data_IF_576314862714
#
_entry.id   IF_576314862714
#
_cell.length_a   1.000
_cell.length_b   1.000
_cell.length_c   1.000
_cell.angle_alpha   90.00
_cell.angle_beta   90.00
_cell.angle_gamma   90.00
#
_symmetry.space_group_name_H-M   'P 1'
#
loop_
_entity.id
_entity.type
_entity.pdbx_description
1 polymer ?
#
# COMPACT_ATOMS: atom_id res chain seq x y z
N UNK A 1 44.64 -11.74 -5.82
CA UNK A 1 43.69 -10.32 -5.27
C UNK A 1 43.23 -10.95 -4.57
N UNK A 2 43.29 -10.44 -2.68
CA UNK A 2 42.61 -10.85 -1.79
C UNK A 2 41.31 -10.29 -1.47
N UNK A 3 40.24 -10.92 -1.58
CA UNK A 3 38.81 -10.29 -1.26
C UNK A 3 38.77 -10.08 0.08
N UNK A 4 38.82 -8.87 0.76
CA UNK A 4 38.94 -8.33 2.01
C UNK A 4 37.37 -8.54 1.97
N UNK A 5 36.54 -9.16 2.62
CA UNK A 5 35.15 -8.67 2.84
C UNK A 5 35.13 -7.19 3.35
N UNK A 6 34.57 -6.82 2.84
CA UNK A 6 33.95 -5.76 3.38
C UNK A 6 32.95 -6.04 4.64
N UNK A 7 33.51 -6.05 6.19
CA UNK A 7 32.69 -5.79 7.26
C UNK A 7 31.90 -4.87 7.11
N UNK A 8 30.82 -4.75 6.47
CA UNK A 8 29.61 -3.50 7.35
C UNK A 8 28.75 -4.20 8.05
N UNK A 9 28.57 -2.82 8.89
CA UNK A 9 28.03 -3.08 10.36
C UNK A 9 26.69 -3.68 9.75
N UNK A 10 26.01 -4.34 10.12
CA UNK A 10 24.60 -4.75 9.98
C UNK A 10 23.89 -4.08 10.84
N UNK A 11 22.61 -3.47 11.18
CA UNK A 11 21.75 -3.13 11.94
C UNK A 11 20.80 -4.22 12.07
N UNK A 12 21.36 -4.81 13.86
CA UNK A 12 20.97 -6.16 14.21
C UNK A 12 19.53 -5.78 15.28
N UNK A 13 19.55 -4.50 15.66
CA UNK A 13 18.08 -4.26 16.58
C UNK A 13 18.36 -2.25 16.84
N UNK A 14 17.06 -1.73 16.87
CA UNK A 14 17.22 -0.52 17.18
C UNK A 14 15.78 0.36 16.86
N UNK A 15 15.42 1.86 17.46
CA UNK A 15 14.32 2.52 17.29
C UNK A 15 14.30 2.61 15.94
N UNK A 16 13.06 2.64 14.95
CA UNK A 16 13.20 2.72 13.71
C UNK A 16 13.34 4.23 13.16
N UNK A 17 13.25 5.16 13.74
CA UNK A 17 14.23 6.47 13.58
C UNK A 17 15.55 6.43 13.65
N UNK A 18 16.58 5.57 14.44
CA UNK A 18 17.43 5.28 14.50
C UNK A 18 18.05 4.54 13.38
N UNK A 19 17.48 3.45 12.70
CA UNK A 19 17.68 3.32 11.46
C UNK A 19 17.64 3.94 10.28
N UNK A 20 16.86 4.39 10.39
CA UNK A 20 16.26 5.46 9.28
C UNK A 20 17.75 6.84 9.24
N UNK A 21 17.86 7.05 10.45
CA UNK A 21 19.20 8.16 10.30
C UNK A 21 20.07 7.12 9.53
N UNK A 22 20.63 6.22 10.13
CA UNK A 22 21.57 5.44 9.53
C UNK A 22 21.65 5.06 7.94
N UNK A 23 20.41 4.51 7.64
CA UNK A 23 20.18 4.65 5.89
C UNK A 23 20.50 5.88 5.37
N UNK A 24 19.98 6.62 5.71
CA UNK A 24 19.78 7.86 5.34
C UNK A 24 21.66 8.86 4.94
N UNK A 25 22.19 8.29 6.09
CA UNK A 25 23.98 9.02 6.19
C UNK A 25 25.08 8.02 5.74
N UNK A 26 24.63 6.67 5.20
CA UNK A 26 25.47 5.94 5.11
C UNK A 26 24.87 5.21 3.68
N UNK A 27 23.68 4.45 3.49
CA UNK A 27 23.33 3.32 2.90
C UNK A 27 23.18 4.20 1.22
N UNK A 28 21.97 5.51 1.55
CA UNK A 28 21.49 6.37 0.61
C UNK A 28 23.10 6.83 -0.02
N UNK A 29 23.91 7.62 0.97
CA UNK A 29 25.00 8.05 0.00
C UNK A 29 26.13 7.04 -0.54
N UNK A 30 25.98 5.87 -0.35
CA UNK A 30 26.77 5.10 -1.07
C UNK A 30 26.16 4.33 -1.85
N UNK A 31 24.73 4.78 -2.44
CA UNK A 31 24.09 4.04 -3.69
C UNK A 31 24.52 4.59 -4.71
N UNK A 32 24.94 4.06 -5.54
CA UNK A 32 25.21 4.78 -6.99
C UNK A 32 24.18 4.51 -8.08
N UNK A 33 23.77 5.70 -8.68
CA UNK A 33 22.85 5.19 -9.26
C UNK A 33 22.48 3.95 -10.60
N UNK A 34 22.04 3.43 -10.93
CA UNK A 34 21.81 2.72 -11.77
C UNK A 34 22.47 1.15 -11.51
N UNK A 35 23.17 1.17 -9.90
CA UNK A 35 23.44 -0.05 -8.98
C UNK A 35 22.02 -0.64 -8.38
N UNK A 36 22.21 -2.08 -8.03
CA UNK A 36 21.32 -2.74 -8.07
C UNK A 36 21.25 -1.71 -5.40
N UNK A 37 20.03 -2.41 -5.40
CA UNK A 37 19.57 -1.24 -4.36
C UNK A 37 20.16 -2.17 -2.94
N UNK A 38 20.56 -1.07 -2.09
CA UNK A 38 21.59 -1.73 -1.10
C UNK A 38 20.24 -2.79 -0.41
N UNK A 39 20.44 -4.21 -0.06
CA UNK A 39 20.05 -4.97 0.70
C UNK A 39 18.92 -4.21 1.56
N UNK A 40 19.66 -4.00 2.93
CA UNK A 40 18.99 -3.08 4.22
C UNK A 40 18.25 -1.95 3.78
N UNK A 41 18.75 -1.29 3.20
CA UNK A 41 17.33 -0.24 2.50
C UNK A 41 16.56 -0.96 1.55
N UNK A 42 16.63 -1.99 0.84
CA UNK A 42 15.21 -2.31 0.54
C UNK A 42 14.57 -2.98 1.77
N UNK A 43 15.15 -3.72 2.10
CA UNK A 43 14.52 -4.35 3.51
C UNK A 43 13.75 -3.58 4.45
N UNK A 44 14.56 -1.86 4.38
CA UNK A 44 13.72 -1.00 5.20
C UNK A 44 12.75 -0.63 4.69
N UNK A 45 12.25 -0.35 3.52
CA UNK A 45 11.34 0.45 2.21
C UNK A 45 10.00 -0.51 2.01
N UNK A 46 10.69 -1.77 1.75
CA UNK A 46 9.72 -2.79 1.78
C UNK A 46 9.13 -3.36 3.42
N UNK A 47 9.50 -3.17 4.25
CA UNK A 47 9.42 -3.90 5.39
C UNK A 47 8.82 -2.30 7.00
N UNK A 48 9.22 -0.98 6.35
CA UNK A 48 8.54 0.20 6.95
C UNK A 48 7.69 -0.10 7.56
N UNK A 49 6.48 -0.42 7.14
CA UNK A 49 4.88 -0.56 7.61
C UNK A 49 4.79 -1.15 8.83
N UNK A 50 5.24 -1.90 9.07
CA UNK A 50 5.74 -3.17 10.32
C UNK A 50 5.61 -1.92 11.84
N UNK A 51 6.77 -1.08 11.73
CA UNK A 51 7.53 -0.87 12.73
C UNK A 51 7.53 0.89 12.60
N UNK A 52 7.15 1.06 11.53
CA UNK A 52 6.82 2.94 11.43
C UNK A 52 6.22 3.01 10.21
N UNK A 53 4.94 3.20 10.80
CA UNK A 53 3.70 3.42 9.82
C UNK A 53 4.08 4.58 8.62
N UNK A 54 3.71 5.17 7.77
CA UNK A 54 3.95 5.57 6.52
C UNK A 54 4.04 7.27 6.65
N UNK A 55 3.38 7.71 7.65
CA UNK A 55 2.58 9.00 8.22
C UNK A 55 3.80 9.55 9.34
N UNK A 56 4.73 8.58 9.83
CA UNK A 56 5.23 8.86 10.81
C UNK A 56 6.97 8.80 9.55
N UNK A 57 7.46 8.04 9.09
CA UNK A 57 8.41 7.98 7.89
C UNK A 57 7.87 9.38 7.41
N UNK A 58 7.24 9.62 6.72
CA UNK A 58 7.17 10.97 5.71
C UNK A 58 7.22 11.69 6.51
N UNK A 59 7.18 12.00 7.94
CA UNK A 59 7.27 13.20 9.29
C UNK A 59 8.81 13.18 9.54
N UNK A 60 9.25 12.41 9.81
CA UNK A 60 10.59 11.90 10.27
C UNK A 60 11.61 12.40 8.68
N UNK A 61 11.55 12.24 7.83
CA UNK A 61 11.50 12.60 6.39
C UNK A 61 11.73 14.07 6.32
N UNK A 62 10.85 14.45 6.50
CA UNK A 62 10.90 16.05 7.00
C UNK A 62 11.16 16.87 7.91
N UNK A 63 11.27 16.10 9.06
CA UNK A 63 12.37 16.61 10.18
C UNK A 63 13.43 17.07 9.99
N UNK A 64 14.35 15.85 9.10
CA UNK A 64 15.70 15.01 9.04
C UNK A 64 15.88 16.32 7.47
N UNK A 65 15.09 16.73 6.47
CA UNK A 65 15.17 17.71 5.87
C UNK A 65 15.22 18.85 5.76
N UNK A 66 14.44 19.05 6.90
CA UNK A 66 14.55 20.85 7.71
C UNK A 66 15.08 20.73 8.42
N UNK A 67 15.94 20.13 9.60
CA UNK A 67 16.62 20.13 10.82
C UNK A 67 18.30 20.25 10.37
N UNK A 68 18.77 19.98 9.12
CA UNK A 68 19.99 20.66 8.38
C UNK A 68 19.71 22.16 8.08
N UNK A 69 18.55 22.96 8.49
CA UNK A 69 18.54 24.05 8.03
C UNK A 69 19.18 25.00 9.29
N UNK A 70 19.21 24.61 10.55
CA UNK A 70 19.17 25.32 11.69
C UNK A 70 20.45 26.14 11.40
N UNK A 71 20.56 27.65 11.43
CA UNK A 71 21.84 28.44 11.37
C UNK A 71 23.10 28.31 12.26
N UNK A 72 24.62 27.92 12.19
CA UNK A 72 25.25 27.95 12.90
C UNK A 72 25.78 29.54 12.57
N UNK A 73 26.31 30.38 14.25
CA UNK A 73 26.93 31.29 14.02
C UNK A 73 28.00 31.82 14.08
N UNK A 74 28.17 30.78 13.46
CA UNK A 74 30.16 31.24 12.75
C UNK A 74 30.39 30.65 11.69
N UNK A 75 30.68 32.27 11.26
CA UNK A 75 31.51 32.62 9.32
C UNK A 75 32.21 31.11 8.83
N UNK A 76 33.22 30.79 9.85
CA UNK A 76 34.27 29.70 9.32
C UNK A 76 33.36 28.34 9.23
N UNK A 77 32.17 28.25 9.66
CA UNK A 77 31.66 27.51 9.65
C UNK A 77 30.26 26.83 8.56
N UNK A 78 30.59 28.12 7.91
CA UNK A 78 29.47 28.57 6.43
C UNK A 78 29.40 27.61 5.39
N UNK A 79 30.39 27.48 4.74
CA UNK A 79 30.52 26.09 3.81
C UNK A 79 30.29 24.98 3.92
N UNK A 80 30.52 24.60 5.23
CA UNK A 80 30.40 23.33 6.03
C UNK A 80 29.07 22.78 5.95
N UNK A 81 28.58 24.08 6.65
CA UNK A 81 26.92 24.11 7.00
C UNK A 81 26.04 24.11 5.26
N UNK A 82 26.44 24.74 4.62
CA UNK A 82 25.74 24.72 2.80
C UNK A 82 26.04 23.27 2.57
N UNK A 83 27.22 22.64 2.55
CA UNK A 83 27.47 21.08 2.19
C UNK A 83 26.78 20.27 2.84
N UNK A 84 26.58 20.09 4.45
CA UNK A 84 25.60 19.26 5.42
C UNK A 84 24.06 19.71 4.78
N UNK A 85 23.81 20.87 4.71
CA UNK A 85 22.22 21.26 4.21
C UNK A 85 21.79 20.19 2.80
N UNK A 86 23.00 20.65 2.01
CA UNK A 86 22.48 20.01 0.73
C UNK A 86 22.51 18.51 0.62
N UNK A 87 23.56 18.06 1.40
CA UNK A 87 23.67 16.46 1.98
C UNK A 87 22.21 16.32 2.54
N UNK A 88 21.33 16.57 3.77
CA UNK A 88 20.10 16.54 3.96
C UNK A 88 19.56 16.13 2.82
N UNK A 89 19.04 17.04 2.03
CA UNK A 89 18.24 17.44 1.31
C UNK A 89 18.26 16.73 0.47
N UNK A 90 19.28 16.17 -0.59
CA UNK A 90 19.94 14.86 -1.29
C UNK A 90 19.47 13.72 -0.61
N UNK A 91 20.02 13.55 0.47
CA UNK A 91 19.75 12.24 0.86
C UNK A 91 18.18 11.97 1.33
N UNK A 92 16.85 12.54 1.72
CA UNK A 92 15.72 12.68 1.45
C UNK A 92 15.39 12.36 0.24
N UNK A 93 15.51 13.17 -1.09
CA UNK A 93 15.21 12.95 -1.91
C UNK A 93 15.38 11.94 -2.78
N UNK A 94 16.64 11.57 -2.77
CA UNK A 94 17.31 10.50 -3.26
C UNK A 94 16.54 8.82 -2.33
N UNK A 95 16.40 8.70 -1.02
CA UNK A 95 15.43 8.08 -0.15
C UNK A 95 14.39 7.77 -0.50
N UNK A 96 13.92 8.81 -1.10
CA UNK A 96 12.29 8.93 -1.49
C UNK A 96 12.45 8.25 -3.50
N UNK A 97 12.90 8.55 -3.83
CA UNK A 97 13.40 8.11 -5.28
C UNK A 97 13.61 6.53 -5.50
N UNK A 98 14.39 5.95 -4.39
CA UNK A 98 14.58 4.27 -4.54
C UNK A 98 13.38 3.74 -3.60
N UNK A 99 12.86 4.94 -2.72
CA UNK A 99 11.34 3.84 -2.29
C UNK A 99 9.85 3.89 -3.24
N UNK A 100 10.13 4.53 -3.75
CA UNK A 100 9.03 4.87 -5.56
C UNK A 100 9.15 3.86 -6.42
N UNK A 101 10.70 3.95 -6.68
CA UNK A 101 11.31 2.94 -7.55
C UNK A 101 11.08 1.28 -6.80
N UNK A 102 11.48 1.08 -5.96
CA UNK A 102 11.06 -0.22 -5.11
C UNK A 102 10.13 -0.93 -5.23
N UNK A 103 8.61 0.25 -4.64
CA UNK A 103 7.28 0.19 -4.47
C UNK A 103 6.21 0.22 -6.08
N UNK A 104 6.92 0.81 -6.70
CA UNK A 104 6.23 1.22 -8.10
C UNK A 104 5.16 2.10 -8.22
N UNK A 105 3.90 1.58 -8.54
CA UNK A 105 2.24 1.76 -8.72
C UNK A 105 2.16 1.86 -7.43
N UNK A 106 2.53 0.71 -6.14
CA UNK A 106 2.12 0.57 -5.26
C UNK A 106 2.20 1.86 -3.89
N UNK A 107 3.26 2.33 -4.22
CA UNK A 107 3.64 3.51 -2.57
C UNK A 107 2.63 4.68 -3.69
N UNK A 108 2.04 5.31 -4.33
CA UNK A 108 0.97 6.01 -4.90
C UNK A 108 -0.47 5.52 -4.22
N UNK A 109 -0.77 4.33 -3.92
CA UNK A 109 -1.97 3.84 -3.25
C UNK A 109 -2.07 4.49 -1.78
N UNK A 110 -1.18 4.28 -0.99
CA UNK A 110 -0.76 4.80 0.04
C UNK A 110 -0.75 6.73 0.20
N UNK A 111 -2.21 6.89 1.00
CA UNK A 111 -2.65 8.49 0.77
C UNK A 111 -1.58 9.65 1.22
N UNK A 112 -0.63 9.26 2.16
CA UNK A 112 0.31 9.53 3.25
C UNK A 112 1.45 9.94 2.28
N UNK A 113 1.89 8.70 1.89
CA UNK A 113 3.36 8.44 1.30
C UNK A 113 3.08 8.99 -0.54
N UNK A 114 1.75 9.19 -0.81
CA UNK A 114 1.59 9.96 -2.30
C UNK A 114 1.39 11.62 -1.89
N UNK A 115 0.64 12.17 -1.00
CA UNK A 115 0.46 13.47 -0.60
C UNK A 115 2.06 13.78 -0.23
N UNK A 116 3.10 13.22 0.14
CA UNK A 116 4.57 13.81 0.74
C UNK A 116 5.36 14.19 -0.43
N UNK A 117 5.36 13.10 -1.31
CA UNK A 117 5.73 13.70 -2.96
C UNK A 117 5.60 15.46 -2.99
N UNK A 118 4.39 16.01 -3.33
CA UNK A 118 3.99 17.36 -3.15
C UNK A 118 4.38 17.85 -2.21
N UNK A 119 4.58 17.70 -1.11
CA UNK A 119 4.83 18.31 -0.02
C UNK A 119 6.34 19.14 -0.08
N UNK A 120 7.31 17.48 0.05
CA UNK A 120 8.67 17.87 -0.39
C UNK A 120 9.10 18.80 -2.05
N UNK A 121 8.24 18.14 -2.97
CA UNK A 121 8.47 19.03 -4.09
C UNK A 121 8.46 20.56 -3.73
N UNK A 122 7.32 20.81 -2.81
CA UNK A 122 7.30 22.22 -2.85
C UNK A 122 8.07 22.84 -2.01
N UNK A 123 8.57 22.21 -0.73
CA UNK A 123 10.10 22.73 0.04
C UNK A 123 11.48 22.60 -0.79
N UNK A 124 11.53 21.77 -1.37
CA UNK A 124 12.43 21.72 -2.88
C UNK A 124 12.73 23.02 -3.61
N UNK A 125 11.77 23.52 -3.90
CA UNK A 125 11.49 24.04 -4.99
C UNK A 125 11.48 25.49 -4.33
N UNK A 126 11.23 25.81 -2.93
CA UNK A 126 11.18 27.05 -2.40
C UNK A 126 13.05 27.45 -1.77
N UNK A 127 13.96 26.02 -1.94
CA UNK A 127 15.24 25.76 -1.30
C UNK A 127 15.73 26.45 -2.16
N UNK A 128 15.19 25.83 -3.70
CA UNK A 128 16.23 25.92 -4.97
C UNK A 128 16.18 27.63 -5.55
N UNK A 129 15.19 28.52 -4.89
CA UNK A 129 15.47 29.86 -5.14
C UNK A 129 16.64 30.55 -4.05
N UNK A 130 16.74 29.77 -3.14
CA UNK A 130 17.65 30.58 -1.86
C UNK A 130 18.98 29.87 -1.76
N UNK A 131 19.40 28.83 -2.46
CA UNK A 131 20.21 27.70 -2.33
C UNK A 131 21.08 27.16 -3.48
N UNK A 132 22.45 27.50 -3.32
CA UNK A 132 22.81 27.37 -4.36
C UNK A 132 23.83 25.51 -4.74
N UNK A 133 23.35 24.95 -5.47
CA UNK A 133 23.74 23.73 -5.83
C UNK A 133 22.45 22.94 -5.94
N UNK A 134 21.06 23.26 -5.69
CA UNK A 134 19.71 22.67 -4.96
C UNK A 134 19.32 21.91 -6.78
N UNK A 135 20.19 22.72 -7.97
CA UNK A 135 19.55 21.76 -9.25
C UNK A 135 19.56 20.62 -9.49
N UNK A 136 20.08 19.56 -8.82
CA UNK A 136 20.38 18.18 -9.19
C UNK A 136 19.19 17.40 -8.61
N UNK A 137 18.60 18.18 -7.30
CA UNK A 137 18.06 17.62 -6.59
C UNK A 137 16.58 18.46 -6.89
N UNK A 138 16.40 19.07 -7.05
CA UNK A 138 15.00 19.84 -8.05
C UNK A 138 14.95 18.71 -9.31
N UNK A 139 16.00 18.55 -9.58
CA UNK A 139 15.70 17.82 -11.13
C UNK A 139 15.46 16.25 -10.64
N UNK A 140 15.94 15.48 -9.85
CA UNK A 140 15.16 14.24 -9.20
C UNK A 140 14.14 14.51 -8.78
N UNK A 141 13.55 15.51 -8.00
CA UNK A 141 11.94 15.11 -7.22
C UNK A 141 11.36 15.33 -8.45
N UNK A 142 11.40 16.96 -9.21
CA UNK A 142 10.67 16.66 -10.22
C UNK A 142 10.17 15.76 -11.30
N UNK A 143 11.27 14.60 -11.52
CA UNK A 143 11.18 13.51 -12.40
C UNK A 143 10.28 12.63 -11.09
N UNK A 144 10.27 12.82 -9.58
CA UNK A 144 9.22 11.85 -8.73
C UNK A 144 7.90 12.27 -8.95
N UNK A 145 7.80 13.71 -9.06
CA UNK A 145 6.20 14.34 -9.09
C UNK A 145 6.05 13.89 -10.44
N UNK A 146 6.80 13.30 -11.52
CA UNK A 146 6.21 13.09 -13.17
C UNK A 146 5.94 12.17 -13.15
N UNK A 147 6.61 11.23 -12.00
CA UNK A 147 6.35 9.43 -12.07
C UNK A 147 5.06 9.27 -11.18
N UNK A 148 4.41 10.34 -10.32
CA UNK A 148 3.73 10.28 -9.16
C UNK A 148 2.36 10.71 -10.58
N UNK A 149 2.32 11.60 -11.62
CA UNK A 149 1.48 11.89 -11.87
C UNK A 149 0.77 11.16 -13.11
N UNK A 150 1.72 9.97 -13.74
CA UNK A 150 1.71 8.87 -14.11
C UNK A 150 0.92 8.26 -13.73
N UNK A 151 1.44 7.79 -12.67
CA UNK A 151 0.86 6.43 -11.79
C UNK A 151 -0.59 7.48 -11.09
N UNK A 152 -1.07 8.63 -11.19
CA UNK A 152 -2.12 9.13 -11.13
C UNK A 152 -3.45 8.51 -12.29
N UNK A 153 -2.86 8.62 -13.05
CA UNK A 153 -3.50 8.62 -14.41
C UNK A 153 -3.80 6.64 -14.82
N UNK A 154 -3.32 6.38 -14.40
CA UNK A 154 -3.03 4.27 -14.19
C UNK A 154 -3.94 4.33 -13.48
N UNK A 155 -4.25 5.11 -11.81
CA UNK A 155 -4.89 4.53 -10.79
C UNK A 155 -6.47 4.98 -10.73
N UNK A 156 -6.54 6.36 -11.74
CA UNK A 156 -8.15 6.89 -11.82
C UNK A 156 -8.62 6.42 -13.21
N UNK A 157 -8.03 5.33 -13.77
CA UNK A 157 -8.99 4.73 -14.61
C UNK A 157 -10.53 3.97 -14.14
N UNK A 158 -10.98 3.86 -14.80
CA UNK A 158 -12.42 3.10 -14.48
C UNK A 158 -12.42 2.01 -13.95
N UNK A 159 -13.10 1.56 -12.72
CA UNK A 159 -13.31 0.14 -12.07
C UNK A 159 -13.44 -0.78 -13.66
N UNK A 160 -12.57 -2.07 -13.34
CA UNK A 160 -12.62 -2.91 -14.00
C UNK A 160 -13.41 -4.40 -13.29
N UNK A 161 -13.48 -4.96 -14.39
CA UNK A 161 -14.50 -6.01 -13.64
C UNK A 161 -13.47 -7.63 -13.48
N UNK A 162 -12.96 -7.46 -12.72
CA UNK A 162 -12.09 -9.08 -12.62
C UNK A 162 -12.13 -10.25 -12.32
N UNK A 163 -13.63 -10.48 -11.24
CA UNK A 163 -13.79 -11.91 -11.60
C UNK A 163 -15.69 -11.42 -11.80
N UNK A 164 -15.81 -12.18 -12.51
CA UNK A 164 -17.09 -12.53 -13.15
C UNK A 164 -17.98 -14.03 -12.37
N UNK A 165 -18.29 -13.93 -11.33
CA UNK A 165 -18.99 -15.26 -10.63
C UNK A 165 -17.75 -15.92 -10.21
N UNK A 166 -16.50 -15.89 -9.85
CA UNK A 166 -15.64 -17.01 -9.26
C UNK A 166 -14.77 -17.06 -10.41
N UNK A 167 -14.94 -16.30 -11.72
CA UNK A 167 -14.07 -16.72 -12.60
C UNK A 167 -13.58 -15.24 -13.57
N UNK A 168 -12.17 -15.59 -13.73
CA UNK A 168 -11.34 -13.97 -14.16
C UNK A 168 -12.11 -13.90 -15.57
N UNK A 169 -12.30 -12.52 -15.21
CA UNK A 169 -13.13 -11.80 -16.38
C UNK A 169 -12.49 -11.75 -17.78
N UNK A 170 -13.12 -11.85 -19.21
CA UNK A 170 -12.06 -11.48 -19.72
C UNK A 170 -12.10 -9.72 -20.34
N UNK A 171 -12.68 -8.99 -19.30
CA UNK A 171 -12.69 -7.46 -19.05
C UNK A 171 -11.42 -7.06 -17.90
N UNK A 172 -11.16 -8.28 -17.68
CA UNK A 172 -10.06 -8.02 -16.19
C UNK A 172 -8.92 -7.63 -17.31
N UNK A 173 -8.28 -6.49 -15.89
CA UNK A 173 -7.39 -5.40 -16.21
C UNK A 173 -5.83 -5.75 -17.06
N UNK A 174 -5.30 -6.85 -16.93
CA UNK A 174 -4.50 -7.27 -17.86
C UNK A 174 -4.10 -6.46 -19.16
N UNK A 175 -2.66 -6.41 -18.79
CA UNK A 175 -1.55 -6.27 -18.75
C UNK A 175 -1.31 -5.47 -16.86
N UNK A 176 -2.71 -4.26 -16.58
CA UNK A 176 -2.29 -3.73 -15.60
C UNK A 176 -2.78 -4.08 -14.63
N UNK A 177 -2.43 -3.70 -13.36
CA UNK A 177 -2.66 -4.52 -11.70
C UNK A 177 -3.89 -4.37 -11.75
N UNK A 178 -4.58 -4.82 -10.91
CA UNK A 178 -5.80 -4.82 -10.13
C UNK A 178 -5.95 -4.27 -8.82
N UNK A 179 -6.72 -3.28 -9.19
CA UNK A 179 -6.97 -1.66 -8.12
C UNK A 179 -7.71 -2.17 -7.43
N UNK A 180 -7.74 -1.57 -5.71
CA UNK A 180 -9.01 -1.36 -5.30
C UNK A 180 -10.66 -1.23 -5.55
N UNK A 181 -10.29 -0.47 -6.38
CA UNK A 181 -11.52 0.10 -6.84
C UNK A 181 -12.44 -0.68 -8.10
N UNK A 182 -11.08 -1.89 -8.36
CA UNK A 182 -12.28 -2.65 -9.42
C UNK A 182 -13.39 -3.83 -8.83
N UNK A 183 -14.05 -4.57 -9.47
CA UNK A 183 -15.04 -4.96 -8.97
C UNK A 183 -14.79 -6.81 -9.33
N UNK A 184 -15.32 -7.23 -8.22
CA UNK A 184 -15.79 -8.93 -8.97
C UNK A 184 -17.39 -8.91 -8.49
N UNK A 185 -17.93 -9.54 -9.60
CA UNK A 185 -19.16 -9.82 -9.31
C UNK A 185 -19.52 -11.16 -8.83
N UNK A 186 -20.14 -11.38 -7.60
CA UNK A 186 -19.58 -11.93 -6.72
C UNK A 186 -21.59 -12.97 -6.90
N UNK A 187 -21.71 -14.24 -6.70
CA UNK A 187 -23.03 -15.21 -6.44
C UNK A 187 -22.75 -15.30 -4.68
N UNK A 188 -24.01 -14.06 -3.98
CA UNK A 188 -24.09 -14.15 -2.48
C UNK A 188 -25.57 -15.12 -2.51
N UNK A 189 -25.14 -16.10 -1.31
CA UNK A 189 -26.20 -16.54 -0.66
C UNK A 189 -27.09 -16.61 0.33
N UNK A 190 -27.98 -16.76 0.49
CA UNK A 190 -28.87 -16.42 1.75
C UNK A 190 -29.32 -17.23 2.31
N UNK A 191 -30.25 -17.26 4.17
CA UNK A 191 -30.44 -18.60 4.35
C UNK A 191 -31.29 -19.47 3.79
N UNK A 192 -32.51 -18.90 3.09
CA UNK A 192 -33.44 -19.40 1.89
C UNK A 192 -33.07 -19.92 1.12
N UNK A 193 -31.77 -20.20 0.54
CA UNK A 193 -31.34 -21.10 -0.33
C UNK A 193 -31.44 -20.02 -1.97
N UNK A 194 -32.20 -18.73 -1.62
CA UNK A 194 -31.86 -17.57 -2.99
C UNK A 194 -30.35 -17.47 -2.95
N UNK A 195 -30.01 -17.10 -4.31
CA UNK A 195 -29.15 -16.70 -4.44
C UNK A 195 -28.88 -15.58 -5.68
N UNK A 196 -27.97 -14.33 -5.76
CA UNK A 196 -28.14 -13.23 -6.71
C UNK A 196 -26.62 -12.44 -6.74
N UNK A 197 -26.23 -12.25 -8.04
CA UNK A 197 -24.73 -11.56 -8.49
C UNK A 197 -25.21 -10.15 -7.69
N UNK A 198 -23.63 -10.26 -7.22
CA UNK A 198 -23.89 -9.02 -6.47
C UNK A 198 -22.15 -8.22 -6.89
N UNK A 199 -22.31 -7.10 -7.62
CA UNK A 199 -21.00 -6.39 -7.72
C UNK A 199 -20.17 -5.81 -6.40
N UNK A 200 -19.28 -6.10 -6.21
CA UNK A 200 -18.22 -5.79 -5.03
C UNK A 200 -16.88 -5.25 -5.38
N UNK A 201 -16.57 -4.25 -4.58
CA UNK A 201 -15.28 -3.80 -5.12
C UNK A 201 -14.28 -4.32 -4.52
N UNK A 202 -13.15 -4.73 -4.57
CA UNK A 202 -11.84 -4.96 -4.08
C UNK A 202 -11.95 -4.79 -2.34
N UNK A 203 -11.74 -2.67 -2.77
CA UNK A 203 -11.94 -2.44 -1.33
C UNK A 203 -12.82 -2.56 -0.18
N UNK A 204 -14.01 -3.23 -0.45
CA UNK A 204 -15.01 -2.93 0.48
C UNK A 204 -14.92 -4.34 1.41
N UNK A 205 -15.36 -3.63 3.02
CA UNK A 205 -15.24 -4.88 4.11
C UNK A 205 -16.33 -5.86 4.07
N UNK A 206 -15.91 -7.01 4.71
CA UNK A 206 -17.28 -8.13 4.74
C UNK A 206 -18.85 -7.13 5.63
N UNK A 207 -18.44 -6.13 6.34
CA UNK A 207 -19.24 -5.32 6.82
C UNK A 207 -19.92 -4.44 5.94
N UNK A 208 -19.29 -3.93 4.98
CA UNK A 208 -19.78 -3.01 3.77
C UNK A 208 -20.80 -3.82 3.12
N UNK A 209 -20.38 -5.25 2.54
CA UNK A 209 -20.74 -6.15 1.55
C UNK A 209 -22.27 -6.81 2.28
N UNK A 210 -22.41 -6.74 3.94
CA UNK A 210 -22.99 -7.17 4.34
C UNK A 210 -24.34 -5.96 4.18
N UNK A 211 -24.00 -5.07 4.50
CA UNK A 211 -24.85 -3.32 3.97
C UNK A 211 -25.26 -3.65 3.01
N UNK A 212 -24.59 -3.75 1.44
CA UNK A 212 -24.94 -3.56 0.55
C UNK A 212 -26.37 -5.17 0.01
N UNK A 213 -25.39 -6.32 0.65
CA UNK A 213 -26.76 -7.66 0.95
C UNK A 213 -27.86 -6.56 1.36
N UNK A 214 -28.21 -6.20 2.54
CA UNK A 214 -29.17 -5.65 3.38
C UNK A 214 -30.30 -4.45 2.37
N UNK A 215 -29.49 -3.65 2.18
CA UNK A 215 -30.00 -2.87 1.20
C UNK A 215 -30.94 -3.52 -0.30
N UNK A 216 -30.00 -3.76 -0.76
CA UNK A 216 -31.04 -5.11 -1.80
C UNK A 216 -31.86 -5.70 -1.21
N UNK A 217 -31.92 -5.87 -0.30
CA UNK A 217 -32.78 -7.37 -0.24
C UNK A 217 -34.23 -5.88 0.70
N UNK A 218 -34.05 -4.91 1.00
CA UNK A 218 -34.91 -4.07 1.80
C UNK A 218 -35.42 -4.40 3.31
N UNK A 219 -34.12 -5.08 4.05
CA UNK A 219 -34.79 -5.96 5.12
C UNK A 219 -34.30 -5.02 6.03
N UNK A 220 -35.00 -5.41 7.24
CA UNK A 220 -35.23 -4.34 8.78
C UNK A 220 -33.55 -4.19 8.96
N UNK A 221 -33.50 -2.73 9.65
CA UNK A 221 -32.06 -2.54 10.45
C UNK A 221 -31.58 -2.76 11.18
N UNK A 222 -32.47 -4.25 11.90
CA UNK A 222 -32.46 -4.83 13.30
C UNK A 222 -31.78 -6.17 13.20
N UNK A 223 -30.79 -6.69 12.01
CA UNK A 223 -30.64 -7.97 11.84
C UNK A 223 -29.12 -8.18 11.81
N UNK A 224 -28.22 -8.42 12.93
CA UNK A 224 -26.80 -8.81 12.76
C UNK A 224 -26.72 -9.73 11.91
N UNK A 225 -26.03 -9.40 10.54
CA UNK A 225 -25.40 -10.26 9.51
C UNK A 225 -24.29 -10.46 9.23
N UNK A 226 -23.91 -11.51 9.35
CA UNK A 226 -22.31 -11.94 8.91
C UNK A 226 -22.10 -12.45 7.57
N UNK A 227 -21.06 -12.07 7.15
CA UNK A 227 -20.43 -12.57 5.81
C UNK A 227 -19.81 -13.89 6.23
N UNK A 228 -19.93 -15.42 5.38
CA UNK A 228 -19.61 -16.44 5.97
C UNK A 228 -19.10 -17.01 4.28
N UNK A 229 -17.97 -17.58 4.13
CA UNK A 229 -17.40 -18.74 3.43
C UNK A 229 -18.10 -20.32 3.66
N UNK A 230 -18.51 -21.13 2.90
CA UNK A 230 -19.29 -22.36 3.10
C UNK A 230 -17.81 -22.99 2.00
N UNK A 231 -17.45 -23.90 2.78
CA UNK A 231 -16.45 -24.45 1.85
C UNK A 231 -16.73 -25.52 1.21
N UNK A 232 -16.27 -26.24 0.05
CA UNK A 232 -16.17 -27.63 -0.43
C UNK A 232 -16.49 -28.85 0.33
N UNK A 233 -16.16 -28.55 1.66
CA UNK A 233 -15.76 -29.84 2.80
C UNK A 233 -17.02 -29.56 3.65
N UNK A 234 -17.87 -28.49 3.61
CA UNK A 234 -18.82 -27.90 4.45
C UNK A 234 -18.41 -27.05 5.53
N UNK A 235 -16.97 -26.55 5.76
CA UNK A 235 -16.28 -26.11 6.63
C UNK A 235 -16.82 -24.45 5.91
N UNK A 236 -17.50 -24.23 7.57
CA UNK A 236 -17.55 -22.45 7.55
C UNK A 236 -17.21 -21.65 8.08
N UNK A 237 -16.26 -20.77 7.28
CA UNK A 237 -15.59 -19.29 7.91
C UNK A 237 -16.21 -18.30 7.85
N UNK A 238 -16.25 -17.63 8.89
CA UNK A 238 -16.95 -16.30 9.23
C UNK A 238 -15.92 -15.18 8.86
N UNK A 239 -16.21 -13.91 7.88
CA UNK A 239 -15.06 -13.29 7.79
C UNK A 239 -15.40 -12.26 8.79
N UNK A 240 -14.37 -11.07 9.45
CA UNK A 240 -14.05 -10.29 9.88
C UNK A 240 -14.86 -9.03 9.38
N UNK A 241 -15.55 -8.33 10.25
CA UNK A 241 -16.05 -7.02 9.96
C UNK A 241 -15.08 -6.05 8.70
N UNK A 242 -14.02 -6.14 9.29
CA UNK A 242 -12.72 -5.50 8.74
C UNK A 242 -12.00 -5.95 7.38
N UNK A 243 -12.26 -7.51 6.92
CA UNK A 243 -11.60 -7.86 6.05
C UNK A 243 -11.91 -7.70 4.33
N UNK A 244 -11.27 -7.34 4.12
CA UNK A 244 -11.08 -6.76 2.79
C UNK A 244 -10.66 -7.86 1.40
N UNK A 245 -11.34 -7.43 0.32
CA UNK A 245 -10.97 -8.22 -0.92
C UNK A 245 -11.16 -10.24 -0.91
N UNK A 246 -12.72 -10.46 -0.33
CA UNK A 246 -13.23 -11.10 -0.07
C UNK A 246 -13.04 -11.69 -1.44
N UNK A 247 -13.65 -11.60 -2.45
CA UNK A 247 -14.08 -12.37 -3.65
C UNK A 247 -12.73 -12.82 -3.96
N UNK A 248 -11.26 -12.47 -3.84
CA UNK A 248 -9.97 -13.80 -4.15
C UNK A 248 -9.71 -13.88 -2.78
N UNK A 249 -10.05 -14.05 -1.91
CA UNK A 249 -9.63 -14.99 -0.62
C UNK A 249 -10.81 -16.38 -0.83
N UNK A 250 -11.83 -16.55 -1.40
CA UNK A 250 -12.53 -17.75 -1.77
C UNK A 250 -11.83 -18.65 -1.63
N UNK A 251 -12.00 -20.18 -1.01
CA UNK A 251 -11.49 -21.49 -1.53
C UNK A 251 -12.09 -21.65 -2.81
N UNK A 252 -11.74 -22.97 -3.64
CA UNK A 252 -12.06 -23.67 -5.01
C UNK A 252 -13.96 -23.96 -4.26
N UNK A 253 -14.47 -23.59 -5.06
CA UNK A 253 -15.63 -24.10 -4.97
C UNK A 253 -16.26 -23.95 -3.87
N UNK A 254 -16.07 -22.74 -2.95
CA UNK A 254 -16.77 -22.38 -1.94
C UNK A 254 -18.19 -21.65 -2.09
N UNK A 255 -19.00 -21.17 -1.75
CA UNK A 255 -20.00 -20.71 -1.57
C UNK A 255 -20.07 -19.43 -0.90
N UNK A 256 -20.06 -17.98 -1.04
CA UNK A 256 -20.24 -16.78 -0.53
C UNK A 256 -21.38 -16.55 0.30
N UNK A 257 -21.93 -16.55 1.41
CA UNK A 257 -23.46 -16.13 1.69
C UNK A 257 -23.36 -15.14 3.04
N UNK A 258 -24.15 -14.34 2.85
CA UNK A 258 -25.01 -13.47 3.77
C UNK A 258 -26.25 -14.13 4.62
N UNK A 259 -25.95 -14.21 6.23
CA UNK A 259 -27.08 -14.83 6.97
C UNK A 259 -27.16 -14.00 8.18
N UNK A 260 -27.93 -14.13 9.17
CA UNK A 260 -28.02 -13.75 10.07
C UNK A 260 -26.64 -14.40 11.14
N UNK A 261 -26.40 -14.05 11.70
CA UNK A 261 -25.17 -14.28 13.16
C UNK A 261 -26.54 -16.12 13.71
N UNK A 262 -27.17 -16.16 14.06
CA UNK A 262 -27.98 -17.23 14.78
C UNK A 262 -27.90 -18.14 13.74
N UNK A 263 -27.74 -18.19 12.02
CA UNK A 263 -28.67 -19.13 11.11
C UNK A 263 -26.95 -19.60 10.36
N UNK A 264 -25.76 -19.65 11.14
CA UNK A 264 -24.79 -20.26 10.88
C UNK A 264 -24.45 -21.11 10.15
N UNK A 265 -25.05 -21.50 11.95
CA UNK A 265 -25.00 -23.13 11.88
C UNK A 265 -25.98 -23.98 11.30
N UNK A 266 -26.80 -23.15 10.65
CA UNK A 266 -28.31 -24.37 9.84
C UNK A 266 -27.39 -24.51 8.37
N UNK A 267 -26.44 -23.44 8.05
CA UNK A 267 -26.07 -23.85 6.84
C UNK A 267 -25.42 -24.81 6.16
N UNK A 268 -26.38 -25.26 4.95
CA UNK A 268 -25.87 -26.63 4.37
C UNK A 268 -25.30 -25.93 3.27
N UNK A 269 -24.43 -27.37 2.87
CA UNK A 269 -24.58 -27.59 1.23
C UNK A 269 -25.16 -27.75 0.41
N UNK A 270 -25.27 -26.43 -0.60
CA UNK A 270 -26.43 -26.64 -1.86
C UNK A 270 -26.55 -27.89 -2.25
N UNK A 271 -25.44 -28.87 -2.45
CA UNK A 271 -25.17 -30.04 -3.37
C UNK A 271 -26.17 -31.54 -2.61
N UNK A 272 -25.97 -31.09 -1.69
CA UNK A 272 -26.32 -32.62 -0.88
C UNK A 272 -28.23 -32.21 -0.94
N UNK A 273 -28.84 -31.18 -1.15
CA UNK A 273 -30.21 -31.07 -1.24
C UNK A 273 -30.73 -31.73 -2.37
N UNK A 274 -30.04 -32.19 -3.14
CA UNK A 274 -30.30 -33.38 -4.40
C UNK A 274 -29.73 -34.13 -5.09
N UNK A 275 -29.95 -35.42 -3.80
CA UNK A 275 -29.34 -36.98 -3.61
C UNK A 275 -30.41 -37.30 -3.91
N UNK A 276 -30.95 -37.32 -5.39
CA UNK A 276 -32.32 -38.69 -5.13
C UNK A 276 -31.96 -39.92 -4.49
N UNK A 277 -32.89 -40.03 -3.63
CA UNK A 277 -33.20 -41.34 -2.88
C UNK A 277 -33.57 -42.46 -4.05
#
# INVERSE_FOLDING_TARGET
MYYTPSSSYSVMAGLAEKMLEYVLETRVDAQEDGAELDVFLEDLVLTHIIYLPTNTLCNYLKHYYSRAAEPHSDPLVVMDDLEHRLSARRRVVTFLWLWVNALGIHYFLDPAANAFVEELYCHVLEDHRTLPGMGPILARISALRDLREEARRTLARHPAVVLECGVLSTMAPSPNPVLPSDICNQIIHLSDTTSFALPIRMDKTATEICELVRSRLRSSHGEELALVEVKSSGEKVVFYDGDVSIATMLSLNSKLYVVSKDEIDSLVRFDLLFQPQ
#
